data_IF_701345631301
#
_entry.id   IF_701345631301
#
_cell.length_a   1.000
_cell.length_b   1.000
_cell.length_c   1.000
_cell.angle_alpha   90.00
_cell.angle_beta   90.00
_cell.angle_gamma   90.00
#
_symmetry.space_group_name_H-M   'P 1'
#
loop_
_entity.id
_entity.type
_entity.pdbx_description
1 polymer ?
#
# COMPACT_ATOMS: atom_id res chain seq x y z
N UNK A 1 -31.38 -95.60 0.72
CA UNK A 1 -32.41 -94.23 0.29
C UNK A 1 -31.38 -93.44 0.92
N UNK A 2 -30.84 -92.64 -0.34
CA UNK A 2 -29.48 -91.61 -0.19
C UNK A 2 -30.32 -90.96 -0.06
N UNK A 3 -29.94 -89.63 0.84
CA UNK A 3 -29.67 -88.15 0.66
C UNK A 3 -28.97 -87.43 0.47
N UNK A 4 -29.59 -86.45 -0.74
CA UNK A 4 -28.68 -85.61 -1.23
C UNK A 4 -28.70 -84.36 -0.30
N UNK A 5 -27.31 -83.64 0.39
CA UNK A 5 -27.25 -82.34 0.73
C UNK A 5 -27.78 -81.29 -0.63
N UNK A 6 -28.86 -80.46 -0.05
CA UNK A 6 -28.65 -79.16 -0.79
C UNK A 6 -27.58 -77.92 -0.71
N UNK A 7 -27.59 -77.75 -1.94
CA UNK A 7 -26.56 -77.08 -2.40
C UNK A 7 -27.14 -75.50 -1.66
N UNK A 8 -26.31 -74.78 -0.90
CA UNK A 8 -26.69 -73.38 -0.60
C UNK A 8 -26.01 -72.31 -1.68
N UNK A 9 -26.73 -71.97 -2.58
CA UNK A 9 -25.78 -70.68 -3.62
C UNK A 9 -26.26 -69.54 -2.42
N UNK A 10 -24.85 -68.86 -2.42
CA UNK A 10 -24.60 -67.78 -1.77
C UNK A 10 -24.74 -66.31 -3.25
N UNK A 11 -25.77 -65.78 -3.28
CA UNK A 11 -25.79 -65.01 -4.17
C UNK A 11 -24.33 -63.44 -3.92
N UNK A 12 -23.56 -63.20 -3.97
CA UNK A 12 -22.77 -62.05 -3.87
C UNK A 12 -23.37 -60.81 -3.88
N UNK A 13 -23.26 -60.29 -2.34
CA UNK A 13 -23.90 -58.94 -2.21
C UNK A 13 -22.75 -58.10 -2.68
N UNK A 14 -23.32 -57.23 -3.73
CA UNK A 14 -22.54 -56.16 -4.48
C UNK A 14 -23.33 -54.66 -3.73
N UNK A 15 -22.63 -54.61 -2.66
CA UNK A 15 -22.35 -53.08 -1.70
C UNK A 15 -21.83 -52.41 -2.41
N UNK A 16 -22.61 -51.48 -3.52
CA UNK A 16 -21.25 -50.73 -4.01
C UNK A 16 -21.99 -49.52 -3.57
N UNK A 17 -21.11 -48.89 -2.82
CA UNK A 17 -21.51 -48.04 -1.85
C UNK A 17 -20.33 -46.79 -3.29
N UNK A 18 -21.80 -46.21 -3.24
CA UNK A 18 -21.30 -44.98 -4.13
C UNK A 18 -20.58 -43.78 -3.60
N UNK A 19 -19.06 -43.36 -3.65
CA UNK A 19 -18.39 -42.46 -2.66
C UNK A 19 -18.71 -41.59 -3.77
N UNK A 20 -19.63 -41.03 -3.42
CA UNK A 20 -19.91 -39.59 -3.96
C UNK A 20 -18.79 -38.67 -3.71
N UNK A 21 -18.10 -38.26 -3.95
CA UNK A 21 -17.16 -37.32 -4.34
C UNK A 21 -17.64 -35.83 -4.21
N UNK A 22 -18.32 -35.72 -3.32
CA UNK A 22 -18.62 -34.22 -2.84
C UNK A 22 -17.77 -33.27 -3.74
N UNK A 23 -17.70 -32.14 -4.37
CA UNK A 23 -16.82 -31.43 -5.08
C UNK A 23 -16.92 -30.31 -3.77
N UNK A 24 -15.37 -30.45 -2.75
CA UNK A 24 -14.94 -29.85 -1.79
C UNK A 24 -15.09 -27.98 -2.53
N UNK A 25 -15.76 -27.56 -2.03
CA UNK A 25 -16.58 -25.45 -2.08
C UNK A 25 -14.86 -25.70 -1.76
N UNK A 26 -14.04 -25.00 -3.23
CA UNK A 26 -13.06 -24.47 -3.05
C UNK A 26 -13.74 -22.70 -1.57
N UNK A 27 -13.17 -22.59 -1.47
CA UNK A 27 -13.16 -21.38 -0.39
C UNK A 27 -12.64 -20.27 -1.20
N UNK A 28 -13.55 -19.27 -1.68
CA UNK A 28 -12.66 -18.15 -2.12
C UNK A 28 -11.82 -17.58 -1.59
N UNK A 29 -10.29 -17.45 -2.25
CA UNK A 29 -9.24 -17.22 -2.06
C UNK A 29 -9.61 -15.69 -1.97
N UNK A 30 -9.80 -14.86 -0.78
CA UNK A 30 -9.83 -13.24 -0.87
C UNK A 30 -8.15 -12.77 -1.14
N UNK A 31 -8.15 -12.38 -2.29
CA UNK A 31 -6.77 -11.44 -2.48
C UNK A 31 -6.05 -10.16 -2.13
N UNK A 32 -5.47 -10.03 -1.17
CA UNK A 32 -5.28 -8.95 -0.74
C UNK A 32 -4.22 -8.61 -1.41
N UNK A 33 -4.05 -7.01 -1.25
CA UNK A 33 -3.70 -6.16 -1.98
C UNK A 33 -2.95 -5.71 -0.70
N UNK A 34 -1.44 -5.32 -1.41
CA UNK A 34 -0.47 -5.04 -0.22
C UNK A 34 -0.15 -3.65 -0.88
N UNK A 35 0.47 -3.13 0.05
CA UNK A 35 1.51 -2.03 0.04
C UNK A 35 2.37 -2.02 0.35
N UNK A 36 3.92 -1.58 -0.38
CA UNK A 36 5.15 -1.76 0.37
C UNK A 36 5.54 -0.30 0.18
N UNK A 37 6.34 0.40 1.76
CA UNK A 37 7.16 1.85 1.33
C UNK A 37 8.34 1.63 1.61
N UNK A 38 9.05 2.09 0.70
CA UNK A 38 10.56 2.29 1.12
C UNK A 38 10.50 3.45 1.54
N UNK A 39 11.10 3.49 2.41
CA UNK A 39 11.28 5.20 3.38
C UNK A 39 12.70 4.76 4.61
N UNK A 40 13.21 6.94 4.47
CA UNK A 40 14.17 6.83 5.54
C UNK A 40 13.83 8.29 6.22
N UNK A 41 14.46 8.44 7.14
CA UNK A 41 14.62 9.75 7.62
C UNK A 41 16.00 10.55 8.18
N UNK A 42 15.70 12.10 8.43
CA UNK A 42 16.98 12.93 8.39
C UNK A 42 17.13 12.35 9.74
N UNK A 43 16.46 12.21 10.56
CA UNK A 43 17.03 12.54 12.38
C UNK A 43 16.82 11.23 12.62
N UNK A 44 15.50 10.34 12.66
CA UNK A 44 14.89 9.13 12.89
C UNK A 44 13.72 9.73 14.26
N UNK A 45 12.77 9.35 14.12
CA UNK A 45 11.05 9.40 14.80
C UNK A 45 10.53 10.32 13.81
N UNK A 46 11.05 10.30 12.71
CA UNK A 46 10.09 11.00 11.66
C UNK A 46 8.83 10.22 11.65
N UNK A 47 7.61 10.65 11.42
CA UNK A 47 6.33 9.72 10.94
C UNK A 47 5.83 10.07 10.06
N UNK A 48 5.47 9.38 9.45
CA UNK A 48 5.13 8.60 8.09
C UNK A 48 3.78 7.95 7.74
N UNK A 49 2.27 8.51 7.02
CA UNK A 49 1.04 8.03 7.50
C UNK A 49 0.58 7.65 6.20
N UNK A 50 0.44 6.47 6.10
CA UNK A 50 -0.06 5.51 4.51
C UNK A 50 -1.98 6.08 4.58
N UNK A 51 -2.59 7.01 3.47
CA UNK A 51 -3.58 6.93 3.16
C UNK A 51 -3.84 6.07 2.36
N UNK A 52 -5.49 5.58 1.86
CA UNK A 52 -5.91 4.92 0.81
C UNK A 52 -7.30 5.56 0.68
N UNK A 53 -7.20 5.76 -0.23
CA UNK A 53 -8.55 6.87 -1.13
C UNK A 53 -8.82 8.39 -0.23
N UNK A 54 -7.65 8.70 0.37
CA UNK A 54 -7.82 10.12 1.55
C UNK A 54 -8.23 9.59 2.98
N UNK A 55 -8.21 7.98 3.44
CA UNK A 55 -8.72 7.73 4.57
C UNK A 55 -7.15 7.04 5.61
N UNK A 56 -6.94 7.44 6.62
CA UNK A 56 -5.71 6.83 6.73
C UNK A 56 -5.61 5.52 7.50
N UNK A 57 -4.66 4.79 6.97
CA UNK A 57 -4.81 3.17 6.44
C UNK A 57 -3.69 2.76 7.68
N UNK A 58 -2.85 3.71 7.58
CA UNK A 58 -1.94 3.05 9.05
C UNK A 58 -0.66 4.06 8.86
N UNK A 59 -0.07 4.65 10.30
CA UNK A 59 0.92 5.44 10.32
C UNK A 59 2.38 4.04 10.75
N UNK A 60 3.17 5.02 10.42
CA UNK A 60 4.84 4.45 10.92
C UNK A 60 5.67 5.39 11.28
N UNK A 61 6.84 4.52 11.95
CA UNK A 61 7.72 5.27 12.29
C UNK A 61 9.05 5.40 12.01
N UNK A 62 9.41 5.96 11.57
CA UNK A 62 11.48 5.93 11.04
C UNK A 62 11.99 5.68 12.03
N UNK A 63 13.02 4.71 11.65
CA UNK A 63 13.74 4.17 12.80
C UNK A 63 15.00 5.17 12.96
N UNK A 64 16.10 5.21 13.96
CA UNK A 64 17.12 6.03 14.23
C UNK A 64 17.85 5.24 13.22
N UNK A 65 19.25 6.36 12.81
CA UNK A 65 20.13 5.77 11.98
C UNK A 65 19.92 4.86 10.13
N UNK A 66 18.50 5.35 10.03
CA UNK A 66 18.26 5.68 8.57
C UNK A 66 18.56 6.34 7.78
N UNK A 67 19.09 6.11 6.71
CA UNK A 67 19.97 7.48 5.54
C UNK A 67 19.26 6.65 4.31
N UNK A 68 19.57 8.02 3.05
CA UNK A 68 19.16 7.70 2.02
C UNK A 68 19.11 5.86 1.25
N UNK A 69 20.52 5.39 2.04
CA UNK A 69 21.18 4.00 1.18
C UNK A 69 20.86 2.60 2.31
N UNK A 70 20.03 3.19 3.36
CA UNK A 70 19.27 2.11 4.53
C UNK A 70 17.54 2.58 4.30
N UNK A 71 16.74 2.44 3.26
CA UNK A 71 15.40 2.45 3.36
C UNK A 71 14.86 1.49 4.75
N UNK A 72 13.93 1.94 5.25
CA UNK A 72 13.12 0.57 5.82
C UNK A 72 11.73 0.79 4.76
N UNK A 73 11.29 -0.89 5.18
CA UNK A 73 10.26 -1.14 4.21
C UNK A 73 9.64 -1.63 5.19
N UNK A 74 8.09 -0.87 4.85
CA UNK A 74 7.08 -0.75 5.69
C UNK A 74 5.46 -1.69 4.60
N UNK A 75 4.68 -1.82 5.53
CA UNK A 75 3.84 -3.31 4.82
C UNK A 75 2.47 -2.95 5.26
N UNK A 76 1.80 -2.76 4.44
CA UNK A 76 0.25 -3.03 4.81
C UNK A 76 -0.26 -3.81 3.45
N UNK A 77 -1.17 -4.44 4.75
CA UNK A 77 -2.36 -5.02 3.40
C UNK A 77 -4.15 -5.55 3.50
N UNK A 78 -4.95 -5.39 3.29
CA UNK A 78 -5.95 -5.10 2.72
C UNK A 78 -7.11 -5.89 2.23
N UNK A 79 -8.43 -6.49 2.22
CA UNK A 79 -8.91 -6.97 1.13
C UNK A 79 -9.31 -6.08 0.19
N UNK A 80 -9.64 -4.73 0.48
CA UNK A 80 -9.66 -3.99 -0.86
C UNK A 80 -8.55 -3.52 -1.94
N UNK A 81 -9.50 -3.99 -2.76
CA UNK A 81 -8.18 -3.50 -4.31
C UNK A 81 -7.87 -2.24 -4.52
N UNK A 82 -6.59 -2.04 -4.03
CA UNK A 82 -5.59 -0.82 -4.39
C UNK A 82 -5.16 -0.91 -5.52
N UNK A 83 -4.97 0.49 -5.98
CA UNK A 83 -3.70 1.22 -7.28
C UNK A 83 -3.27 2.20 -6.36
N UNK A 84 -2.10 2.63 -7.35
CA UNK A 84 -1.30 3.93 -7.18
C UNK A 84 -1.97 4.97 -6.78
N UNK A 85 -2.51 5.17 -7.47
CA UNK A 85 -3.92 6.49 -7.54
C UNK A 85 -4.60 6.50 -5.82
N UNK A 86 -4.80 5.43 -5.67
CA UNK A 86 -5.09 5.23 -4.42
C UNK A 86 -4.48 5.86 -2.99
N UNK A 87 -2.93 5.85 -2.95
CA UNK A 87 -2.04 6.21 -2.04
C UNK A 87 -1.45 6.89 -2.25
N UNK A 88 -1.55 8.02 -0.74
CA UNK A 88 -1.21 9.08 -0.40
C UNK A 88 -0.06 8.53 0.98
N UNK A 89 1.47 9.58 0.84
CA UNK A 89 2.07 9.24 1.96
C UNK A 89 2.27 10.66 2.28
N UNK A 90 2.29 10.58 3.50
CA UNK A 90 2.36 12.02 3.89
C UNK A 90 3.04 11.88 5.25
N UNK A 91 3.93 12.85 5.67
CA UNK A 91 5.07 13.14 6.56
C UNK A 91 3.66 14.14 7.68
N UNK A 92 3.83 13.91 9.11
CA UNK A 92 3.23 14.66 9.73
C UNK A 92 4.10 15.31 10.78
N UNK A 93 5.52 15.03 11.28
CA UNK A 93 6.20 15.70 11.84
C UNK A 93 7.54 16.62 11.44
N UNK A 94 7.54 17.00 10.68
CA UNK A 94 8.05 17.99 10.26
C UNK A 94 8.65 18.55 11.81
N UNK A 95 10.15 19.05 11.42
CA UNK A 95 10.59 19.89 12.90
C UNK A 95 12.39 20.49 13.07
N UNK A 96 12.51 21.32 13.01
CA UNK A 96 13.99 21.87 12.60
C UNK A 96 14.46 22.81 14.36
N UNK A 97 15.61 21.97 14.72
CA UNK A 97 16.13 22.48 15.65
C UNK A 97 17.42 23.60 15.61
N UNK A 98 16.70 25.31 15.48
CA UNK A 98 18.05 25.91 15.16
C UNK A 98 19.19 25.95 15.88
N UNK A 99 19.37 25.81 16.91
CA UNK A 99 20.12 25.35 18.06
C UNK A 99 21.25 24.49 17.23
N UNK A 100 21.03 23.20 17.00
CA UNK A 100 21.31 21.85 15.96
C UNK A 100 21.88 22.15 15.05
N UNK A 101 21.12 22.66 14.11
CA UNK A 101 20.87 22.73 12.80
C UNK A 101 19.51 21.23 12.36
N UNK A 102 19.82 20.31 12.86
CA UNK A 102 19.12 19.19 13.11
C UNK A 102 17.87 19.40 12.20
N UNK A 103 17.38 19.20 11.21
CA UNK A 103 16.62 18.93 9.95
C UNK A 103 15.72 17.71 9.97
N UNK A 104 14.25 17.51 10.50
CA UNK A 104 13.62 16.74 10.30
C UNK A 104 12.68 16.37 8.65
N UNK A 105 13.18 15.43 7.81
CA UNK A 105 12.96 15.46 6.54
C UNK A 105 12.65 14.09 6.29
N UNK A 106 11.33 14.00 5.28
CA UNK A 106 10.72 12.50 5.41
C UNK A 106 11.02 12.01 3.85
N UNK A 107 12.00 10.85 3.68
CA UNK A 107 12.99 10.77 1.93
C UNK A 107 11.72 9.19 1.84
N UNK A 108 11.25 9.29 0.81
CA UNK A 108 10.13 8.30 0.22
C UNK A 108 10.99 7.74 -0.99
N UNK A 109 11.93 6.20 -1.10
CA UNK A 109 12.55 6.39 -2.47
C UNK A 109 11.43 5.82 -3.32
N UNK A 110 10.46 4.95 -3.37
CA UNK A 110 9.26 4.45 -3.54
C UNK A 110 8.08 3.82 -2.89
N UNK A 111 7.31 3.46 -3.64
CA UNK A 111 6.35 2.39 -3.14
C UNK A 111 6.22 1.26 -4.26
N UNK A 112 5.57 0.06 -3.39
CA UNK A 112 4.83 -0.70 -4.05
C UNK A 112 3.50 -1.42 -4.14
N UNK A 113 2.97 -1.41 -4.84
CA UNK A 113 0.92 -2.12 -4.91
C UNK A 113 1.55 -3.20 -5.51
N UNK A 114 0.98 -4.19 -4.85
CA UNK A 114 1.17 -5.64 -5.43
C UNK A 114 2.24 -6.05 -6.11
N UNK A 115 3.43 -5.74 -5.53
CA UNK A 115 4.33 -5.73 -6.44
C UNK A 115 4.94 -4.77 -7.79
N UNK A 116 4.23 -4.19 -8.47
CA UNK A 116 4.55 -2.93 -8.83
C UNK A 116 5.22 -1.96 -8.32
N UNK A 117 6.84 -1.40 -8.73
CA UNK A 117 6.98 -0.74 -8.20
C UNK A 117 6.46 0.89 -8.91
N UNK A 118 6.90 1.81 -7.98
CA UNK A 118 6.09 3.17 -8.00
C UNK A 118 7.58 4.24 -7.37
N UNK A 119 7.87 4.66 -8.34
CA UNK A 119 9.30 5.90 -7.55
C UNK A 119 9.40 7.04 -7.45
N UNK A 120 9.11 7.71 -6.31
CA UNK A 120 8.48 8.66 -5.97
C UNK A 120 9.06 10.10 -6.53
N UNK A 121 10.38 9.93 -7.12
CA UNK A 121 10.66 11.13 -7.74
C UNK A 121 10.34 11.14 -9.58
N UNK A 122 9.16 10.31 -9.94
CA UNK A 122 8.69 10.32 -11.14
C UNK A 122 7.90 11.24 -11.27
N UNK A 123 7.35 11.69 -12.70
CA UNK A 123 7.10 12.94 -13.16
C UNK A 123 5.64 12.72 -12.77
N UNK A 124 4.68 11.74 -12.51
CA UNK A 124 3.50 11.89 -12.34
C UNK A 124 2.88 11.55 -10.92
N UNK A 125 4.20 11.75 -9.60
CA UNK A 125 4.05 12.22 -8.21
C UNK A 125 3.73 13.34 -8.10
N UNK A 126 2.77 13.84 -7.28
CA UNK A 126 2.21 15.29 -6.93
C UNK A 126 2.76 15.03 -5.50
N UNK A 127 3.59 16.39 -4.85
CA UNK A 127 3.97 16.76 -3.89
C UNK A 127 3.15 17.98 -3.03
N UNK A 128 3.03 17.65 -1.81
CA UNK A 128 3.21 19.66 -1.23
C UNK A 128 3.99 20.01 -0.22
N UNK A 129 4.80 19.28 0.16
CA UNK A 129 6.24 19.25 1.03
C UNK A 129 7.60 19.37 0.40
N UNK A 130 7.89 18.98 -0.49
CA UNK A 130 8.84 19.10 -1.38
C UNK A 130 9.57 20.65 -1.49
N UNK A 131 10.81 21.00 -1.15
CA UNK A 131 11.46 22.06 -1.22
C UNK A 131 12.49 21.61 -2.63
N UNK A 132 12.22 22.86 -3.44
CA UNK A 132 12.50 22.88 -4.94
C UNK A 132 13.31 24.33 -4.50
N UNK A 133 14.89 24.29 -5.01
CA UNK A 133 15.90 26.18 -5.30
C UNK A 133 14.72 27.38 -6.10
N UNK A 134 14.18 27.02 -7.02
CA UNK A 134 13.72 27.54 -8.03
C UNK A 134 12.35 28.82 -7.52
N UNK A 135 11.28 27.70 -6.26
CA UNK A 135 10.53 28.58 -5.72
C UNK A 135 10.02 27.79 -4.33
N UNK A 136 10.78 27.54 -3.52
CA UNK A 136 10.92 26.96 -2.09
C UNK A 136 9.77 25.88 -1.93
N UNK A 137 9.19 25.66 -0.76
CA UNK A 137 8.00 24.49 -0.89
C UNK A 137 6.85 24.98 -1.60
N UNK A 138 6.09 24.69 -2.71
CA UNK A 138 5.27 24.76 -3.46
C UNK A 138 4.43 23.45 -3.50
N UNK A 139 3.22 22.99 -4.03
CA UNK A 139 2.50 22.19 -4.49
C UNK A 139 2.94 22.13 -5.73
N UNK A 140 2.93 20.42 -6.32
CA UNK A 140 3.00 20.61 -7.74
C UNK A 140 3.93 19.07 -8.12
N UNK A 141 4.05 18.79 -9.00
CA UNK A 141 5.05 17.64 -9.47
C UNK A 141 6.61 17.87 -9.45
N UNK A 142 7.32 17.65 -8.30
CA UNK A 142 8.35 17.84 -8.04
C UNK A 142 9.43 17.00 -8.38
N UNK A 143 9.15 15.82 -8.60
CA UNK A 143 10.58 15.00 -9.13
C UNK A 143 11.66 14.54 -7.77
N UNK A 144 10.77 14.52 -6.83
CA UNK A 144 11.91 14.35 -5.64
C UNK A 144 11.24 13.38 -4.68
N UNK A 145 12.09 12.89 -3.50
CA UNK A 145 11.71 11.48 -2.73
C UNK A 145 11.90 12.02 -1.68
N UNK A 146 11.91 13.41 -1.59
CA UNK A 146 12.21 14.40 -0.05
C UNK A 146 10.86 15.20 -0.01
N UNK A 147 9.92 14.99 1.53
CA UNK A 147 9.45 15.84 2.12
C UNK A 147 9.97 16.52 2.72
N UNK A 148 10.62 17.95 2.58
CA UNK A 148 11.27 18.94 3.51
C UNK A 148 10.42 19.49 4.32
N UNK A 149 8.79 19.07 4.70
CA UNK A 149 8.14 20.00 6.15
C UNK A 149 6.51 19.05 5.44
N UNK A 150 5.70 19.12 6.86
CA UNK A 150 4.54 18.67 6.57
C UNK A 150 3.58 18.76 5.63
N UNK A 151 3.51 17.85 4.81
CA UNK A 151 3.04 17.63 3.84
C UNK A 151 2.66 16.08 2.74
N UNK A 152 2.76 15.46 1.63
CA UNK A 152 2.03 14.30 1.10
C UNK A 152 2.91 14.01 -0.26
N UNK A 153 3.39 12.95 -0.60
CA UNK A 153 3.24 12.46 -1.81
C UNK A 153 1.86 11.86 -2.48
N UNK A 154 1.72 12.14 -3.40
CA UNK A 154 0.32 11.79 -4.09
C UNK A 154 0.46 11.06 -5.23
N UNK A 155 0.48 9.54 -5.21
CA UNK A 155 0.88 8.59 -6.57
C UNK A 155 0.31 8.46 -7.77
N UNK A 156 0.62 8.37 -9.08
CA UNK A 156 -0.47 8.02 -9.68
C UNK A 156 0.41 7.02 -10.50
N UNK A 157 -0.53 5.59 -11.25
CA UNK A 157 -0.30 4.66 -12.22
C UNK A 157 -0.71 5.49 -13.23
N UNK A 158 -0.34 6.53 -13.45
CA UNK A 158 -0.15 7.31 -15.17
C UNK A 158 -1.60 6.88 -16.04
N UNK A 159 -2.39 6.21 -15.64
CA UNK A 159 -3.31 6.16 -16.38
C UNK A 159 -4.86 6.95 -16.51
N UNK A 160 -4.80 8.09 -15.24
CA UNK A 160 -5.39 9.03 -15.93
C UNK A 160 -6.23 8.99 -14.75
N UNK A 161 -5.90 9.13 -13.30
CA UNK A 161 -6.93 9.13 -12.06
C UNK A 161 -6.72 10.24 -11.82
N UNK A 162 -7.96 10.69 -11.72
CA UNK A 162 -8.08 12.46 -11.63
C UNK A 162 -7.74 12.97 -10.50
N UNK A 163 -6.93 13.44 -10.52
CA UNK A 163 -5.79 14.46 -8.90
C UNK A 163 -6.51 15.97 -9.06
N UNK A 164 -6.94 16.09 -9.82
CA UNK A 164 -7.66 17.69 -10.27
C UNK A 164 -8.98 17.79 -9.82
N UNK A 165 -9.49 16.91 -9.70
CA UNK A 165 -11.15 17.19 -8.75
C UNK A 165 -11.03 17.53 -7.42
N UNK A 166 -9.77 17.28 -6.87
CA UNK A 166 -10.16 17.69 -5.33
C UNK A 166 -9.02 19.14 -4.81
N UNK A 167 -8.07 19.30 -6.30
CA UNK A 167 -7.79 21.01 -6.14
C UNK A 167 -8.55 21.94 -6.44
N UNK A 168 -9.34 21.62 -7.63
CA UNK A 168 -10.26 22.93 -7.96
C UNK A 168 -11.47 23.56 -7.16
N UNK A 169 -11.58 22.89 -6.14
CA UNK A 169 -12.42 23.45 -5.35
C UNK A 169 -12.51 24.72 -4.21
N UNK A 170 -10.75 24.37 -4.13
CA UNK A 170 -10.51 25.62 -2.94
C UNK A 170 -10.04 26.51 -3.04
N UNK A 171 -10.19 26.69 -4.50
CA UNK A 171 -9.81 28.51 -5.03
C UNK A 171 -10.55 29.52 -4.93
N UNK A 172 -12.22 28.94 -5.17
CA UNK A 172 -12.99 30.38 -5.56
C UNK A 172 -13.76 30.10 -4.06
N UNK A 173 -13.28 30.26 -3.05
CA UNK A 173 -13.97 30.90 -1.62
C UNK A 173 -13.91 31.96 -0.95
N UNK A 174 -12.54 32.51 -2.06
CA UNK A 174 -12.28 34.55 -0.99
C UNK A 174 -12.14 35.55 -2.33
N UNK A 175 -13.45 35.38 -2.41
CA UNK A 175 -14.20 36.52 -3.58
C UNK A 175 -15.72 37.17 -3.30
N UNK A 176 -16.11 36.96 -2.36
CA UNK A 176 -17.36 37.59 -1.86
C UNK A 176 -17.21 38.94 -0.90
#
# INVERSE_FOLDING_TARGET
MKFLPALFVRTPNTDSSDLQLQPESLEPRMMLSTVQIFASGTQGGEQLQLQIDGNVAETFTIGVGTDILNDQTFFFETADTITADDVRIVFLNDSFNAATGADSNLIVDAIAVDGVRFETESSNVFSTGTFLSADGIAPGFRQSETLHANGFFQYSDGNGGSFLTCLLYTSDAADE
#
